data_IF_382351936277
#
_entry.id   IF_382351936277
#
_cell.length_a   1.000
_cell.length_b   1.000
_cell.length_c   1.000
_cell.angle_alpha   90.00
_cell.angle_beta   90.00
_cell.angle_gamma   90.00
#
_symmetry.space_group_name_H-M   'P 1'
#
loop_
_entity.id
_entity.type
_entity.pdbx_description
1 polymer ?
#
# COMPACT_ATOMS: atom_id res chain seq x y z
N UNK A 1 -6.21 -11.10 -3.98
CA UNK A 1 -5.08 -11.90 -3.46
C UNK A 1 -3.85 -11.07 -3.25
N UNK A 2 -3.68 -11.09 -1.86
CA UNK A 2 -2.49 -10.28 -1.31
C UNK A 2 -1.10 -11.52 -1.34
N UNK A 3 -0.01 -10.89 -2.56
CA UNK A 3 0.45 -11.73 -2.52
C UNK A 3 1.43 -12.06 -1.08
N UNK A 4 2.45 -13.23 -0.81
CA UNK A 4 3.28 -13.58 -0.17
C UNK A 4 4.80 -13.13 0.22
N UNK A 5 5.07 -12.91 -1.06
CA UNK A 5 6.02 -12.68 -1.27
C UNK A 5 6.93 -11.64 -0.77
N UNK A 6 8.46 -12.18 -0.27
CA UNK A 6 9.19 -11.42 0.77
C UNK A 6 9.96 -10.43 -0.20
N UNK A 7 10.33 -10.58 -1.64
CA UNK A 7 11.20 -9.52 -2.33
C UNK A 7 10.60 -9.71 -4.13
N UNK A 8 10.84 -8.52 -4.42
CA UNK A 8 10.34 -8.27 -5.94
C UNK A 8 10.96 -9.23 -6.33
N UNK A 9 11.81 -10.10 -6.57
CA UNK A 9 12.55 -11.20 -6.95
C UNK A 9 11.55 -12.27 -6.86
N UNK A 10 11.35 -12.43 -6.19
CA UNK A 10 10.03 -13.58 -5.54
C UNK A 10 8.64 -13.57 -5.88
N UNK A 11 8.45 -12.13 -6.07
CA UNK A 11 6.62 -11.59 -6.60
C UNK A 11 6.72 -11.93 -7.88
N UNK A 12 8.19 -11.51 -8.43
CA UNK A 12 8.57 -11.63 -10.48
C UNK A 12 8.25 -13.35 -10.60
N UNK A 13 9.03 -14.10 -9.99
CA UNK A 13 8.89 -14.74 -9.96
C UNK A 13 7.85 -16.27 -9.56
N UNK A 14 6.78 -16.02 -8.66
CA UNK A 14 5.44 -16.24 -8.76
C UNK A 14 4.24 -15.74 -9.64
N UNK A 15 4.91 -14.84 -10.72
CA UNK A 15 4.02 -14.68 -11.56
C UNK A 15 3.65 -15.19 -12.94
N UNK A 16 2.38 -15.84 -13.37
CA UNK A 16 2.54 -15.96 -14.80
C UNK A 16 3.46 -15.50 -15.52
N UNK A 17 3.48 -15.90 -16.98
CA UNK A 17 5.03 -15.29 -18.13
C UNK A 17 4.44 -14.12 -18.35
N UNK A 18 3.18 -14.20 -18.88
CA UNK A 18 2.63 -13.22 -19.37
C UNK A 18 2.47 -11.79 -18.26
N UNK A 19 2.37 -12.37 -17.38
CA UNK A 19 1.78 -10.49 -16.38
C UNK A 19 3.48 -10.67 -16.04
N UNK A 20 4.54 -11.58 -15.81
CA UNK A 20 5.78 -11.37 -15.45
C UNK A 20 5.82 -10.31 -16.48
N UNK A 21 6.50 -10.84 -17.52
CA UNK A 21 6.66 -9.52 -18.75
C UNK A 21 5.47 -8.37 -18.61
N UNK A 22 4.49 -8.32 -18.68
CA UNK A 22 4.04 -7.04 -18.72
C UNK A 22 4.36 -6.00 -17.06
N UNK A 23 4.70 -6.77 -16.03
CA UNK A 23 4.73 -6.13 -14.58
C UNK A 23 6.18 -5.17 -15.02
N UNK A 24 7.15 -6.51 -15.71
CA UNK A 24 8.50 -5.55 -15.81
C UNK A 24 8.51 -4.78 -17.05
N UNK A 25 7.78 -4.47 -17.70
CA UNK A 25 7.80 -3.79 -18.85
C UNK A 25 7.63 -2.54 -18.17
N UNK A 26 6.48 -2.01 -17.10
CA UNK A 26 6.05 -1.32 -16.45
C UNK A 26 6.92 -0.84 -15.11
N UNK A 27 7.56 -1.95 -14.78
CA UNK A 27 8.78 -1.55 -13.87
C UNK A 27 9.85 -0.61 -14.15
N UNK A 28 10.41 -1.21 -15.37
CA UNK A 28 11.64 -0.77 -16.23
C UNK A 28 11.62 0.48 -16.07
N UNK A 29 10.19 1.37 -16.66
CA UNK A 29 9.63 2.57 -16.65
C UNK A 29 9.61 3.15 -14.97
N UNK A 30 8.98 2.78 -14.32
CA UNK A 30 8.84 3.30 -13.09
C UNK A 30 10.39 3.73 -12.33
N UNK A 31 11.33 3.16 -12.58
CA UNK A 31 12.90 3.06 -11.94
C UNK A 31 13.58 3.40 -12.81
N UNK A 32 13.01 3.78 -14.06
CA UNK A 32 13.88 4.94 -14.78
C UNK A 32 13.53 6.45 -14.60
N UNK A 33 12.56 6.92 -13.88
CA UNK A 33 11.44 7.76 -13.95
C UNK A 33 11.63 8.31 -11.98
N UNK A 34 11.90 7.42 -11.54
CA UNK A 34 12.20 7.63 -9.85
C UNK A 34 13.02 8.54 -9.46
N UNK A 35 13.64 9.31 -8.77
CA UNK A 35 14.53 9.70 -8.20
C UNK A 35 15.57 8.79 -6.90
N UNK A 36 16.84 9.25 -6.48
CA UNK A 36 17.22 8.34 -5.58
C UNK A 36 16.82 8.67 -4.27
N UNK A 37 15.61 9.42 -4.02
CA UNK A 37 15.22 9.08 -2.35
C UNK A 37 13.97 8.58 -2.29
N UNK A 38 13.71 7.84 -3.74
CA UNK A 38 12.67 6.58 -3.50
C UNK A 38 13.19 5.36 -3.96
N UNK A 39 12.84 4.36 -3.17
CA UNK A 39 13.50 2.58 -2.63
C UNK A 39 12.22 2.03 -3.30
N UNK A 40 12.56 0.33 -4.17
CA UNK A 40 11.85 -0.60 -4.34
C UNK A 40 11.50 -1.40 -3.70
N UNK A 41 10.39 -2.18 -2.87
CA UNK A 41 10.45 -3.18 -2.10
C UNK A 41 8.78 -3.40 -2.03
N UNK A 42 8.59 -4.42 -1.40
CA UNK A 42 7.67 -5.17 -1.75
C UNK A 42 6.57 -4.27 0.10
N UNK A 43 5.73 -4.08 -0.71
CA UNK A 43 4.64 -3.15 0.13
C UNK A 43 3.20 -3.70 0.16
N UNK A 44 2.57 -4.00 1.36
CA UNK A 44 0.83 -4.34 1.09
C UNK A 44 0.80 -5.52 -0.01
N UNK A 45 1.91 -6.44 -0.36
CA UNK A 45 1.77 -7.58 -0.82
C UNK A 45 2.06 -7.66 -2.10
N UNK A 46 2.51 -6.48 -3.00
CA UNK A 46 2.99 -5.84 -4.28
C UNK A 46 3.80 -4.74 -4.18
N UNK A 47 4.55 -4.89 -5.37
CA UNK A 47 5.82 -3.77 -5.71
C UNK A 47 5.59 -2.66 -4.88
N UNK A 48 6.36 -2.01 -4.24
CA UNK A 48 6.15 -0.67 -3.89
C UNK A 48 7.83 0.07 -4.08
N UNK A 49 7.26 1.34 -4.42
CA UNK A 49 8.19 2.30 -4.44
C UNK A 49 7.58 3.23 -3.73
N UNK A 50 8.73 4.10 -2.51
CA UNK A 50 8.05 4.37 -1.60
C UNK A 50 9.38 5.45 -0.98
N UNK A 51 9.31 6.76 -0.06
CA UNK A 51 10.19 7.45 0.20
C UNK A 51 10.56 6.87 1.57
N UNK A 52 11.75 6.12 2.09
CA UNK A 52 12.12 5.78 3.05
C UNK A 52 12.04 6.41 3.99
N UNK A 53 12.36 5.71 5.46
CA UNK A 53 12.62 6.74 6.79
C UNK A 53 13.96 7.73 7.06
N UNK A 54 14.52 7.52 5.86
CA UNK A 54 16.19 8.26 6.07
C UNK A 54 15.91 9.47 5.56
N UNK A 55 14.95 9.66 4.72
CA UNK A 55 14.62 10.45 3.89
C UNK A 55 13.44 11.28 4.24
N UNK A 56 12.06 10.58 5.23
CA UNK A 56 11.10 11.48 4.87
C UNK A 56 10.80 10.24 6.74
N UNK A 57 11.53 10.89 7.85
CA UNK A 57 11.08 10.04 9.39
C UNK A 57 10.09 10.00 9.73
N UNK A 58 8.69 10.95 9.56
CA UNK A 58 7.36 10.58 9.91
C UNK A 58 6.81 9.57 9.44
N UNK A 59 7.29 8.96 8.19
CA UNK A 59 6.79 7.83 7.40
C UNK A 59 5.45 8.41 7.02
N UNK A 60 4.38 7.21 7.01
CA UNK A 60 2.91 7.16 6.18
C UNK A 60 1.97 7.52 7.39
N UNK A 61 1.26 8.60 7.29
CA UNK A 61 0.04 8.63 8.24
C UNK A 61 -0.78 8.30 8.88
N UNK A 62 -0.98 7.24 8.43
CA UNK A 62 -1.86 6.03 8.60
C UNK A 62 -1.22 5.14 9.50
N UNK A 63 -0.30 4.73 9.08
CA UNK A 63 0.99 3.92 10.21
C UNK A 63 2.09 4.24 9.74
N UNK A 64 2.86 4.73 10.61
CA UNK A 64 4.18 5.80 10.53
C UNK A 64 5.11 4.81 11.04
N UNK A 65 5.19 3.81 10.75
CA UNK A 65 5.91 2.48 11.25
C UNK A 65 6.06 1.61 9.26
N UNK A 66 5.68 2.40 8.14
CA UNK A 66 5.69 2.22 7.17
C UNK A 66 6.26 3.34 6.44
N UNK A 67 6.98 3.20 5.30
CA UNK A 67 7.50 4.31 4.43
C UNK A 67 6.21 4.84 4.02
N UNK A 68 6.72 6.35 3.17
CA UNK A 68 5.71 7.35 2.81
C UNK A 68 5.30 6.66 1.50
N UNK A 69 4.64 6.34 1.10
CA UNK A 69 4.23 5.48 -0.53
C UNK A 69 3.85 6.30 -1.50
N UNK A 70 4.55 6.05 -2.75
CA UNK A 70 4.81 7.01 -3.51
C UNK A 70 4.36 6.16 -4.83
N UNK A 71 4.60 5.20 -5.36
CA UNK A 71 3.85 4.26 -6.37
C UNK A 71 3.62 2.59 -5.87
N UNK A 72 2.81 1.68 -6.15
CA UNK A 72 2.69 0.67 -6.69
C UNK A 72 2.41 -0.11 -7.78
N UNK A 73 3.00 -0.92 -7.70
CA UNK A 73 2.66 -2.09 -8.83
C UNK A 73 1.80 -3.37 -8.43
N UNK A 74 0.92 -3.29 -8.84
CA UNK A 74 -0.22 -4.83 -8.29
C UNK A 74 0.07 -5.27 -9.63
N UNK A 75 -0.50 -7.05 -9.53
CA UNK A 75 -0.80 -8.33 -10.07
C UNK A 75 -1.85 -8.50 -9.38
N UNK A 76 -3.22 -8.27 -10.06
CA UNK A 76 -4.54 -8.44 -9.43
C UNK A 76 -4.86 -9.45 -10.20
N UNK A 77 -6.43 -10.00 -9.67
CA UNK A 77 -7.15 -11.17 -9.80
C UNK A 77 -7.49 -11.09 -11.61
N UNK A 78 -7.64 -9.97 -11.59
CA UNK A 78 -8.80 -9.70 -12.92
C UNK A 78 -7.88 -8.54 -13.88
N UNK A 79 -6.66 -8.08 -13.33
CA UNK A 79 -6.27 -7.16 -13.93
C UNK A 79 -4.67 -6.47 -13.46
N UNK A 80 -3.56 -6.14 -14.11
CA UNK A 80 -2.68 -5.23 -13.31
C UNK A 80 -2.95 -3.72 -13.35
N UNK A 81 -2.30 -3.31 -12.11
CA UNK A 81 -2.50 -1.92 -11.49
C UNK A 81 -1.40 -1.40 -11.05
N UNK A 82 -1.56 0.32 -12.17
CA UNK A 82 -0.71 0.99 -10.96
C UNK A 82 -0.82 1.97 -10.25
N UNK A 83 -0.58 2.31 -9.01
CA UNK A 83 -1.47 3.00 -8.26
C UNK A 83 -0.11 4.21 -7.94
N UNK A 84 -0.72 5.64 -7.91
CA UNK A 84 -0.17 6.59 -8.39
C UNK A 84 -0.51 7.50 -7.32
N UNK A 85 0.37 7.11 -5.98
CA UNK A 85 -0.21 8.28 -5.06
C UNK A 85 0.93 9.64 -5.41
N UNK A 86 1.49 9.47 -6.00
CA UNK A 86 2.80 10.94 -6.16
C UNK A 86 1.67 12.09 -6.82
N UNK A 87 1.11 11.55 -7.50
CA UNK A 87 -0.06 12.82 -8.59
C UNK A 87 -1.33 12.56 -7.48
N UNK A 88 -1.95 11.84 -6.77
CA UNK A 88 -3.25 11.84 -5.82
C UNK A 88 -3.54 12.91 -5.02
N UNK A 89 -4.83 13.68 -5.22
CA UNK A 89 -4.94 14.98 -4.61
C UNK A 89 -4.53 16.40 -5.08
N UNK A 90 -3.27 16.42 -5.85
CA UNK A 90 -2.85 16.99 -6.41
C UNK A 90 -3.88 17.24 -7.89
N UNK A 91 -4.46 18.29 -7.60
CA UNK A 91 -5.46 18.73 -9.22
C UNK A 91 -4.43 19.31 -9.93
N UNK A 92 -3.36 19.86 -10.12
CA UNK A 92 -2.59 20.38 -11.05
C UNK A 92 -2.13 19.05 -11.97
N UNK A 93 -1.61 18.40 -10.66
CA UNK A 93 -0.89 17.01 -11.75
C UNK A 93 -1.72 15.83 -11.96
N UNK A 94 -3.02 15.43 -11.75
CA UNK A 94 -4.07 14.83 -11.90
C UNK A 94 -4.24 15.68 -13.67
N UNK A 95 -4.74 16.60 -13.88
CA UNK A 95 -5.04 17.17 -14.70
C UNK A 95 -4.47 16.92 -15.70
N UNK A 96 -2.50 17.63 -15.65
CA UNK A 96 -1.69 17.59 -16.82
C UNK A 96 -1.84 16.23 -16.89
N UNK A 97 -1.77 15.06 -16.13
CA UNK A 97 -1.63 14.12 -16.26
C UNK A 97 -2.98 13.25 -17.39
N UNK A 98 -4.45 13.48 -17.37
CA UNK A 98 -5.33 12.94 -18.19
C UNK A 98 -5.31 13.94 -19.12
N UNK A 99 -5.19 15.35 -19.38
CA UNK A 99 -4.97 15.64 -20.51
C UNK A 99 -3.49 15.15 -21.44
N UNK A 100 -2.60 15.12 -21.05
CA UNK A 100 -1.26 14.21 -21.19
C UNK A 100 -1.75 12.76 -22.09
N UNK A 101 -2.77 11.53 -21.33
CA UNK A 101 -2.75 10.63 -21.40
C UNK A 101 -4.18 10.73 -22.54
N UNK A 102 -4.88 11.52 -22.84
CA UNK A 102 -5.87 11.96 -23.75
C UNK A 102 -5.32 12.04 -25.05
N UNK A 103 -4.06 12.90 -25.19
CA UNK A 103 -3.17 13.34 -26.17
C UNK A 103 -2.89 11.85 -27.00
N UNK A 104 -2.85 10.91 -26.34
CA UNK A 104 -1.71 9.61 -26.83
C UNK A 104 -3.21 8.79 -27.28
N UNK A 105 -4.11 9.08 -27.30
CA UNK A 105 -5.82 8.44 -27.87
C UNK A 105 -5.68 6.91 -26.93
N UNK A 106 -5.05 6.77 -26.14
CA UNK A 106 -5.76 4.99 -25.36
C UNK A 106 -6.42 5.67 -24.13
N UNK A 107 -7.12 4.38 -23.90
CA UNK A 107 -8.18 4.76 -23.04
C UNK A 107 -7.45 4.40 -21.56
N UNK A 108 -8.02 5.50 -20.61
CA UNK A 108 -7.47 5.98 -19.35
C UNK A 108 -8.63 5.18 -18.10
N UNK A 109 -8.15 3.34 -18.33
CA UNK A 109 -8.93 3.04 -17.22
C UNK A 109 -8.38 3.36 -15.80
N UNK A 110 -9.19 4.56 -15.15
CA UNK A 110 -8.44 4.67 -13.32
C UNK A 110 -9.50 4.67 -12.80
N UNK A 111 -8.97 4.39 -11.43
CA UNK A 111 -9.77 5.17 -10.30
C UNK A 111 -9.54 5.99 -9.42
N UNK A 112 -9.39 6.51 -8.17
CA UNK A 112 -9.02 7.50 -7.99
C UNK A 112 -7.57 7.85 -7.77
N UNK A 113 -6.75 6.52 -8.03
CA UNK A 113 -4.89 6.69 -8.00
C UNK A 113 -5.03 5.45 -8.48
N UNK A 114 -5.81 4.68 -9.09
CA UNK A 114 -5.27 3.22 -9.86
C UNK A 114 -5.37 2.84 -10.98
N UNK A 115 -4.80 2.99 -11.92
CA UNK A 115 -5.05 2.55 -13.19
C UNK A 115 -4.51 1.24 -13.65
N UNK A 116 -6.01 0.80 -14.31
CA UNK A 116 -5.59 -0.83 -14.41
C UNK A 116 -4.94 -0.85 -15.91
N UNK A 117 -4.59 -2.04 -15.99
CA UNK A 117 -4.48 -2.57 -17.49
C UNK A 117 -4.38 -4.10 -17.48
N UNK A 118 -4.06 -5.12 -18.81
CA UNK A 118 -4.44 -6.22 -18.92
C UNK A 118 -2.63 -6.34 -19.67
N UNK A 119 -2.19 -5.52 -20.52
CA UNK A 119 -1.11 -5.48 -21.39
C UNK A 119 -0.55 -4.10 -21.13
N UNK A 120 0.96 -4.17 -21.76
CA UNK A 120 1.80 -3.10 -21.58
C UNK A 120 1.48 -1.70 -22.51
N UNK A 121 0.87 -2.27 -23.64
CA UNK A 121 0.18 -1.62 -24.80
C UNK A 121 -0.94 -0.44 -24.52
N UNK A 122 -1.88 -1.16 -23.36
CA UNK A 122 -3.21 -0.44 -22.79
C UNK A 122 -2.41 0.84 -22.51
N UNK A 123 -1.08 1.01 -22.07
CA UNK A 123 -0.81 1.96 -21.06
C UNK A 123 0.20 2.89 -21.94
N UNK A 124 -0.27 4.40 -21.78
CA UNK A 124 0.76 5.61 -22.46
C UNK A 124 2.22 5.47 -21.41
N UNK A 125 3.07 4.45 -21.38
CA UNK A 125 3.95 4.44 -20.37
C UNK A 125 4.95 5.50 -20.21
N UNK A 126 5.05 6.22 -21.75
CA UNK A 126 5.96 7.85 -21.62
C UNK A 126 5.22 8.45 -20.54
N UNK A 127 3.76 8.99 -20.60
CA UNK A 127 2.73 9.54 -20.00
C UNK A 127 3.12 9.48 -18.85
N UNK A 128 3.30 7.80 -18.30
CA UNK A 128 3.39 7.10 -16.90
C UNK A 128 4.50 7.63 -16.20
N UNK A 129 5.80 7.57 -16.81
CA UNK A 129 7.34 7.76 -16.73
C UNK A 129 7.37 9.54 -16.30
N UNK A 130 7.06 10.31 -16.83
CA UNK A 130 6.38 11.71 -16.83
C UNK A 130 6.06 11.97 -15.45
N UNK A 131 4.70 11.59 -15.43
CA UNK A 131 4.13 11.68 -14.45
C UNK A 131 5.00 11.77 -13.48
N UNK A 132 5.72 10.46 -12.96
CA UNK A 132 6.28 10.44 -11.98
C UNK A 132 7.52 11.27 -11.89
N UNK A 133 8.56 11.95 -12.92
CA UNK A 133 9.26 12.80 -13.00
C UNK A 133 8.93 14.07 -12.57
N UNK A 134 7.52 14.46 -12.79
CA UNK A 134 7.75 16.24 -12.55
C UNK A 134 6.55 15.96 -11.16
N UNK A 135 6.90 14.90 -10.26
CA UNK A 135 6.78 14.52 -8.78
C UNK A 135 8.00 14.85 -8.09
N UNK A 136 8.90 15.06 -8.02
CA UNK A 136 10.07 15.09 -7.48
C UNK A 136 9.77 14.61 -5.58
N UNK A 137 10.59 13.63 -4.96
CA UNK A 137 9.94 13.37 -3.57
C UNK A 137 10.16 14.59 -3.12
N UNK A 138 10.95 15.66 -2.85
CA UNK A 138 10.86 16.56 -2.39
C UNK A 138 9.21 17.82 -2.13
N UNK A 139 9.29 17.73 -3.41
CA UNK A 139 8.02 18.34 -4.02
C UNK A 139 6.93 17.36 -3.22
N UNK A 140 6.69 16.18 -3.72
CA UNK A 140 5.77 15.35 -2.96
C UNK A 140 5.36 15.46 -1.40
N UNK A 141 6.64 15.32 -0.83
CA UNK A 141 6.81 15.34 0.95
C UNK A 141 6.19 17.00 1.28
N UNK A 142 6.30 17.96 0.87
CA UNK A 142 6.02 19.05 0.81
C UNK A 142 4.09 19.13 0.43
N UNK A 143 4.18 18.15 -0.60
CA UNK A 143 2.37 18.78 -1.00
C UNK A 143 1.52 17.69 0.20
N UNK A 144 2.01 16.38 0.54
CA UNK A 144 2.17 15.52 1.44
C UNK A 144 1.54 16.15 3.15
N UNK A 145 2.56 16.80 3.53
CA UNK A 145 2.41 17.44 4.79
C UNK A 145 1.47 18.50 4.25
N UNK A 146 1.33 19.68 3.57
CA UNK A 146 0.10 19.94 3.13
C UNK A 146 -0.98 19.93 3.60
N UNK A 147 -1.59 18.55 2.48
CA UNK A 147 -2.76 18.13 3.05
C UNK A 147 -2.84 17.33 4.34
N UNK A 148 -2.26 16.74 4.79
CA UNK A 148 -2.17 16.34 6.58
C UNK A 148 -2.61 17.99 7.22
N UNK A 149 -1.75 18.83 7.62
CA UNK A 149 -1.88 19.92 8.43
C UNK A 149 -3.84 20.08 7.71
N UNK A 150 -3.82 20.83 6.68
CA UNK A 150 -4.84 21.13 6.12
C UNK A 150 -6.33 20.32 6.73
N UNK A 151 -5.95 18.82 6.42
CA UNK A 151 -6.96 17.30 7.51
C UNK A 151 -7.09 17.86 9.11
N UNK A 152 -5.54 17.77 9.64
CA UNK A 152 -5.69 18.25 10.93
C UNK A 152 -6.65 19.46 11.55
N UNK A 153 -6.25 20.52 10.26
CA UNK A 153 -7.09 21.92 10.99
C UNK A 153 -8.71 21.76 10.83
N UNK A 154 -9.12 21.08 9.70
CA UNK A 154 -10.43 20.64 9.25
C UNK A 154 -10.74 19.46 10.36
N UNK A 155 -10.49 19.06 11.00
CA UNK A 155 -10.63 18.18 11.92
C UNK A 155 -10.95 18.35 13.44
N UNK A 156 -10.20 19.49 13.29
CA UNK A 156 -10.12 20.81 14.69
C UNK A 156 -11.30 21.13 14.65
N UNK A 157 -11.62 22.36 13.54
CA UNK A 157 -12.50 22.87 13.65
C UNK A 157 -14.47 22.37 13.39
N UNK A 158 -14.31 20.97 13.58
CA UNK A 158 -14.78 20.00 13.18
C UNK A 158 -15.39 19.86 14.47
N UNK A 159 -14.34 19.91 15.55
CA UNK A 159 -14.90 19.42 16.95
C UNK A 159 -16.02 20.32 17.47
N UNK A 160 -16.89 20.38 18.44
CA UNK A 160 -17.84 21.30 19.11
C UNK A 160 -16.82 21.66 20.10
N UNK A 161 -16.43 22.47 20.60
CA UNK A 161 -15.91 22.90 21.96
C UNK A 161 -17.23 22.85 22.90
N UNK A 162 -16.46 21.34 23.76
CA UNK A 162 -17.08 21.16 24.85
C UNK A 162 -18.24 19.69 24.63
N UNK A 163 -17.42 18.81 24.58
CA UNK A 163 -18.02 17.37 25.52
C UNK A 163 -17.32 16.77 26.30
N UNK A 164 -17.26 16.77 27.77
CA UNK A 164 -16.35 16.32 28.55
C UNK A 164 -16.56 14.90 28.60
N UNK A 165 -15.69 14.04 27.67
CA UNK A 165 -16.31 12.86 27.82
C UNK A 165 -16.29 11.95 29.18
N UNK A 166 -17.55 12.00 29.65
CA UNK A 166 -17.88 10.93 30.61
C UNK A 166 -17.04 9.54 30.54
N UNK A 167 -16.30 9.68 31.76
CA UNK A 167 -15.90 8.06 31.63
C UNK A 167 -17.09 7.07 31.68
N UNK A 168 -17.64 6.48 30.56
CA UNK A 168 -18.49 5.04 30.77
C UNK A 168 -17.41 4.01 31.11
N UNK A 169 -17.39 3.99 33.05
CA UNK A 169 -17.04 2.99 33.33
C UNK A 169 -17.84 1.33 32.49
N UNK A 170 -17.18 0.84 32.12
CA UNK A 170 -17.31 -0.28 31.88
C UNK A 170 -16.92 -1.30 32.26
N UNK A 171 -17.33 -1.84 33.47
CA UNK A 171 -17.37 -2.92 34.45
C UNK A 171 -16.91 -4.11 33.55
N UNK A 172 -16.15 -4.73 33.69
CA UNK A 172 -15.47 -6.33 33.31
C UNK A 172 -16.06 -7.05 34.12
N UNK A 173 -17.30 -7.89 33.77
CA UNK A 173 -17.34 -8.87 34.88
C UNK A 173 -16.00 -10.09 34.61
N UNK A 174 -15.71 -9.97 36.08
CA UNK A 174 -14.47 -10.36 36.89
C UNK A 174 -15.35 -12.08 36.38
N UNK A 175 -14.30 -12.92 35.57
CA UNK A 175 -14.73 -14.54 36.03
C UNK A 175 -13.45 -15.02 37.06
N UNK A 176 -14.08 -15.06 38.10
CA UNK A 176 -13.25 -15.82 38.88
C UNK A 176 -12.76 -17.07 38.75
N UNK A 177 -10.92 -16.98 38.99
CA UNK A 177 -10.78 -18.61 38.80
C UNK A 177 -10.87 -19.21 40.34
N UNK A 178 -11.61 -20.72 39.70
CA UNK A 178 -11.33 -21.43 40.96
C UNK A 178 -10.62 -22.28 40.22
N UNK A 179 -9.11 -22.85 41.05
CA UNK A 179 -8.65 -23.97 40.86
C UNK A 179 -8.71 -24.72 42.15
N UNK A 180 -8.66 -25.92 41.99
CA UNK A 180 -8.59 -27.22 43.15
C UNK A 180 -9.31 -28.48 43.16
N UNK A 181 -8.79 -29.87 42.85
CA UNK A 181 -7.23 -29.75 42.79
C UNK A 181 -7.68 -31.62 42.90
N UNK A 182 -6.13 -32.30 42.37
CA UNK A 182 -5.71 -33.87 42.64
C UNK A 182 -6.63 -34.61 43.02
N UNK A 183 -6.40 -35.99 41.83
CA UNK A 183 -5.53 -37.59 42.68
C UNK A 183 -6.29 -38.07 41.29
N UNK A 184 -4.72 -38.33 40.47
CA UNK A 184 -3.45 -39.34 40.45
C UNK A 184 -3.45 -40.78 40.38
N UNK A 185 -3.31 -41.27 39.57
CA UNK A 185 -2.55 -43.19 39.39
C UNK A 185 -3.98 -44.08 38.86
N UNK A 186 -3.78 -44.99 38.51
CA UNK A 186 -2.59 -46.31 38.28
C UNK A 186 -3.03 -46.69 36.37
N UNK A 187 -2.21 -46.38 35.73
CA UNK A 187 -0.82 -47.69 35.41
C UNK A 187 -1.70 -48.82 34.69
N UNK A 188 -1.30 -49.26 33.33
CA UNK A 188 -1.00 -50.55 33.06
C UNK A 188 -2.03 -50.35 31.48
N UNK A 189 -1.16 -50.56 30.50
CA UNK A 189 0.21 -51.31 29.50
C UNK A 189 -0.41 -52.74 28.83
N UNK A 190 -0.21 -52.60 27.99
CA UNK A 190 -0.01 -53.75 26.88
C UNK A 190 -1.11 -53.81 25.76
N UNK A 191 -1.23 -54.51 24.48
CA UNK A 191 -0.25 -54.81 23.13
C UNK A 191 -1.14 -55.27 22.37
N UNK A 192 -0.90 -55.11 21.16
CA UNK A 192 -0.85 -55.97 19.71
C UNK A 192 -2.27 -56.82 19.72
N UNK A 193 -2.99 -56.51 18.52
CA UNK A 193 -3.35 -57.32 17.65
C UNK A 193 -4.04 -56.72 16.33
N UNK A 194 -3.70 -56.60 15.02
CA UNK A 194 -3.34 -57.56 14.14
C UNK A 194 -4.92 -58.25 13.87
N UNK A 195 -5.49 -58.10 12.55
CA UNK A 195 -6.61 -58.91 11.79
C UNK A 195 -7.56 -57.76 11.06
#
# INVERSE_FOLDING_TARGET
MQSKAASVEQYLAELPPERRSAIEAVRKVILRSIDKDVEEGMQYGMIGYYIPHRVYPPGYHCDPKQPLPFVCLASQKNHMAVYMSCIYGSEAEERWFREAWAKTGKKLDMGKSCIRFRKPDDLALDVLGEAIRRTPTKKFIEFYEKVLKDQRRKTAKARPAGTKSKPTGRTAPQRASVQSARSSSTKRGRQTSKG
#
